data_IF_155055146818
#
_entry.id   IF_155055146818
#
_cell.length_a   1.000
_cell.length_b   1.000
_cell.length_c   1.000
_cell.angle_alpha   90.00
_cell.angle_beta   90.00
_cell.angle_gamma   90.00
#
_symmetry.space_group_name_H-M   'P 1'
#
loop_
_entity.id
_entity.type
_entity.pdbx_description
1 polymer ?
#
# COMPACT_ATOMS: atom_id res chain seq x y z
N UNK A 1 -21.54 -20.59 0.80
CA UNK A 1 -20.54 -20.45 1.89
C UNK A 1 -20.00 -19.00 1.95
N UNK A 2 -19.87 -18.46 3.25
CA UNK A 2 -19.99 -16.86 3.31
C UNK A 2 -19.09 -16.78 2.71
N UNK A 3 -18.62 -15.82 1.94
CA UNK A 3 -17.54 -14.66 1.67
C UNK A 3 -16.39 -14.92 3.07
N UNK A 4 -15.08 -15.25 2.61
CA UNK A 4 -14.19 -15.47 3.73
C UNK A 4 -13.93 -14.22 4.16
N UNK A 5 -14.74 -13.56 5.67
CA UNK A 5 -14.03 -12.17 5.72
C UNK A 5 -12.38 -12.05 5.89
N UNK A 6 -12.17 -10.95 6.20
CA UNK A 6 -10.61 -10.95 6.38
C UNK A 6 -10.14 -11.46 7.92
N UNK A 7 -9.36 -11.62 8.29
CA UNK A 7 -8.87 -12.21 9.14
C UNK A 7 -8.66 -11.24 10.60
N UNK A 8 -8.68 -11.41 11.86
CA UNK A 8 -7.92 -10.23 12.40
C UNK A 8 -6.64 -9.93 12.60
N UNK A 9 -5.77 -10.54 12.36
CA UNK A 9 -4.67 -10.77 11.97
C UNK A 9 -4.37 -9.53 10.70
N UNK A 10 -5.09 -10.06 9.72
CA UNK A 10 -4.82 -9.34 8.28
C UNK A 10 -5.26 -7.95 8.57
N UNK A 11 -6.23 -7.79 9.48
CA UNK A 11 -7.09 -6.50 9.70
C UNK A 11 -5.94 -5.35 10.26
N UNK A 12 -5.65 -6.12 11.42
CA UNK A 12 -3.91 -5.41 12.42
C UNK A 12 -2.85 -5.10 11.79
N UNK A 13 -2.24 -6.23 11.01
CA UNK A 13 -1.42 -5.73 9.80
C UNK A 13 -1.19 -4.95 8.95
N UNK A 14 -2.59 -4.52 8.28
CA UNK A 14 -3.32 -3.53 7.03
C UNK A 14 -3.10 -2.13 7.92
N UNK A 15 -4.09 -2.35 9.14
CA UNK A 15 -3.75 -0.88 9.80
C UNK A 15 -2.57 -0.44 10.18
N UNK A 16 -2.50 -1.32 10.88
CA UNK A 16 -0.63 -0.85 11.27
C UNK A 16 0.24 -0.43 10.14
N UNK A 17 0.55 -1.21 8.94
CA UNK A 17 1.20 -0.74 7.95
C UNK A 17 0.25 0.20 7.43
N UNK A 18 -0.58 0.50 7.27
CA UNK A 18 -1.35 1.93 6.98
C UNK A 18 -1.19 3.22 7.85
N UNK A 19 -0.77 3.03 9.13
CA UNK A 19 -0.35 4.03 9.59
C UNK A 19 0.96 4.62 9.44
N UNK A 20 1.51 3.58 9.72
CA UNK A 20 2.87 3.88 9.42
C UNK A 20 3.25 4.38 8.24
N UNK A 21 2.47 4.25 6.82
CA UNK A 21 3.25 4.87 5.33
C UNK A 21 2.13 6.17 5.30
N UNK A 22 1.33 6.55 6.25
CA UNK A 22 0.59 7.89 6.23
C UNK A 22 1.30 8.37 6.80
N UNK A 23 2.43 8.05 7.90
CA UNK A 23 2.89 9.01 8.97
C UNK A 23 4.34 9.57 7.75
N UNK A 24 5.13 8.06 7.54
CA UNK A 24 6.04 8.24 6.09
C UNK A 24 5.39 9.57 5.00
N UNK A 25 4.85 9.34 4.69
CA UNK A 25 4.23 9.89 3.78
C UNK A 25 4.27 11.61 4.14
N UNK A 26 3.43 11.73 5.24
CA UNK A 26 3.41 13.01 5.92
C UNK A 26 4.67 13.75 6.03
N UNK A 27 5.35 13.11 6.65
CA UNK A 27 6.51 13.42 6.92
C UNK A 27 7.81 13.76 5.80
N UNK A 28 7.33 13.02 4.55
CA UNK A 28 8.24 12.85 3.39
C UNK A 28 7.70 14.40 2.58
N UNK A 29 6.38 14.18 2.49
CA UNK A 29 5.84 15.79 1.77
C UNK A 29 6.40 16.90 2.48
N UNK A 30 6.56 16.84 3.93
CA UNK A 30 6.95 18.36 4.63
C UNK A 30 8.36 18.26 4.34
N UNK A 31 8.96 17.37 4.34
CA UNK A 31 10.66 17.86 3.60
C UNK A 31 10.95 17.75 2.21
N UNK A 32 10.07 17.56 1.55
CA UNK A 32 10.42 17.79 -0.23
C UNK A 32 9.84 18.78 -0.50
N UNK A 33 8.47 19.35 0.06
CA UNK A 33 7.90 20.96 -0.40
C UNK A 33 8.50 21.97 0.70
N UNK A 34 9.47 22.70 -0.14
CA UNK A 34 10.29 23.88 0.73
C UNK A 34 9.46 24.33 1.74
N UNK A 35 7.61 24.94 1.12
CA UNK A 35 7.54 26.32 2.03
C UNK A 35 6.84 25.17 3.00
N UNK A 36 6.29 23.77 3.38
CA UNK A 36 5.98 23.16 3.80
C UNK A 36 7.07 22.91 5.28
N UNK A 37 8.38 23.01 4.36
CA UNK A 37 9.34 22.61 5.75
C UNK A 37 9.85 24.08 6.15
N UNK A 38 9.48 25.24 5.71
CA UNK A 38 9.60 26.35 6.52
C UNK A 38 8.99 27.01 7.45
N UNK A 39 7.45 26.65 7.60
CA UNK A 39 6.22 26.78 7.79
C UNK A 39 6.13 25.50 9.15
N UNK A 40 6.73 24.81 9.05
CA UNK A 40 6.89 23.74 10.47
C UNK A 40 8.15 24.11 11.25
N UNK A 41 9.79 24.50 10.69
CA UNK A 41 10.76 25.08 10.91
C UNK A 41 11.27 23.80 11.77
N UNK A 42 11.18 22.99 12.21
CA UNK A 42 11.31 22.16 12.88
C UNK A 42 11.96 20.66 11.95
N UNK A 43 13.05 21.05 11.16
CA UNK A 43 12.94 19.86 10.15
C UNK A 43 14.22 18.44 10.67
N UNK A 44 14.90 18.56 11.87
CA UNK A 44 15.28 17.86 12.71
C UNK A 44 14.08 16.84 13.45
N UNK A 45 13.08 17.02 14.47
CA UNK A 45 12.31 16.29 14.46
C UNK A 45 11.71 16.03 13.40
N UNK A 46 10.98 16.35 12.19
CA UNK A 46 10.36 15.57 11.46
C UNK A 46 10.94 14.59 10.67
N UNK A 47 12.50 15.02 9.99
CA UNK A 47 13.21 13.56 10.01
C UNK A 47 13.59 12.53 10.90
N UNK A 48 13.96 12.98 12.15
CA UNK A 48 13.56 12.03 13.03
C UNK A 48 12.17 10.88 13.19
N UNK A 49 10.95 11.35 13.36
CA UNK A 49 9.99 11.24 13.18
C UNK A 49 9.64 10.02 12.05
N UNK A 50 10.13 10.92 10.91
CA UNK A 50 10.64 10.16 9.47
C UNK A 50 10.78 8.31 9.89
N UNK A 51 11.96 8.90 10.21
CA UNK A 51 13.31 7.74 10.57
C UNK A 51 12.79 6.85 11.68
N UNK A 52 12.08 7.03 12.66
CA UNK A 52 11.29 6.12 13.51
C UNK A 52 10.14 5.56 13.04
N UNK A 53 9.60 6.35 12.01
CA UNK A 53 8.22 5.86 11.26
C UNK A 53 9.00 4.49 10.09
N UNK A 54 9.77 4.77 9.95
CA UNK A 54 10.39 3.74 8.90
C UNK A 54 10.63 2.14 9.28
N UNK A 55 11.45 2.65 10.53
CA UNK A 55 11.69 1.23 11.72
C UNK A 55 10.67 0.45 11.99
N UNK A 56 9.69 1.32 13.00
CA UNK A 56 8.39 0.51 12.76
C UNK A 56 7.70 0.25 12.01
N UNK A 57 7.67 0.77 10.63
CA UNK A 57 7.30 -0.33 9.76
C UNK A 57 7.72 -1.68 9.61
N UNK A 58 9.32 -2.14 9.34
CA UNK A 58 10.09 -2.57 9.10
C UNK A 58 9.66 -3.77 10.32
N UNK A 59 9.74 -3.51 11.88
CA UNK A 59 9.27 -4.04 12.74
C UNK A 59 7.57 -4.74 12.41
N UNK A 60 6.80 -4.00 12.09
CA UNK A 60 5.37 -4.46 11.95
C UNK A 60 5.49 -5.40 10.74
N UNK A 61 6.03 -5.54 9.74
CA UNK A 61 6.25 -6.21 8.73
C UNK A 61 7.02 -7.14 9.30
N UNK A 62 7.82 -7.27 10.15
CA UNK A 62 8.65 -8.61 10.61
C UNK A 62 7.78 -9.28 11.61
N UNK A 63 7.47 -8.56 12.76
CA UNK A 63 6.95 -9.29 13.66
C UNK A 63 5.64 -9.74 13.70
N UNK A 64 4.85 -9.04 13.23
CA UNK A 64 3.22 -8.97 12.88
C UNK A 64 2.87 -11.02 12.32
N UNK A 65 3.87 -10.73 11.28
CA UNK A 65 4.17 -12.45 10.41
C UNK A 65 4.49 -13.53 11.09
N UNK A 66 5.73 -13.13 12.04
CA UNK A 66 6.49 -14.07 12.51
C UNK A 66 5.30 -14.80 13.77
N UNK A 67 4.34 -13.77 14.43
CA UNK A 67 3.88 -14.72 15.26
C UNK A 67 3.01 -15.19 14.74
N UNK A 68 2.50 -14.92 13.54
CA UNK A 68 1.03 -15.51 13.40
C UNK A 68 1.22 -16.00 11.89
N UNK A 69 2.36 -16.64 11.72
CA UNK A 69 2.78 -17.61 10.72
C UNK A 69 2.17 -18.18 9.63
N UNK A 70 0.99 -19.04 10.30
CA UNK A 70 0.06 -19.20 9.55
C UNK A 70 -0.87 -18.70 8.77
N UNK A 71 -1.15 -17.69 9.07
CA UNK A 71 -2.38 -16.61 8.37
C UNK A 71 -1.54 -15.80 7.76
N UNK A 72 -0.15 -15.31 8.20
CA UNK A 72 0.95 -14.83 6.97
C UNK A 72 0.86 -15.51 5.51
N UNK A 73 1.61 -16.75 5.93
CA UNK A 73 2.08 -17.80 4.63
C UNK A 73 0.37 -17.96 4.14
N UNK A 74 -0.59 -18.04 4.55
CA UNK A 74 -1.96 -18.51 3.91
C UNK A 74 -2.04 -16.57 2.71
N UNK A 75 -2.10 -15.47 3.59
CA UNK A 75 -2.46 -14.67 2.67
C UNK A 75 -1.04 -14.12 1.62
N UNK A 76 -0.01 -14.96 1.70
CA UNK A 76 0.94 -14.42 1.20
C UNK A 76 0.75 -15.51 -0.24
N UNK A 77 0.33 -16.79 -0.03
CA UNK A 77 -0.17 -17.86 -0.95
C UNK A 77 -1.39 -17.68 -1.97
N UNK A 78 -2.51 -16.37 -1.10
CA UNK A 78 -3.51 -16.13 -1.48
C UNK A 78 -3.44 -14.86 -2.69
N UNK A 79 -2.00 -13.90 -2.47
CA UNK A 79 -1.60 -13.17 -3.29
C UNK A 79 -0.34 -12.88 -4.04
N UNK A 80 0.10 -14.13 -3.80
CA UNK A 80 1.54 -14.77 -5.04
C UNK A 80 0.53 -15.47 -6.04
N UNK A 81 -0.53 -16.00 -5.90
CA UNK A 81 -0.89 -17.18 -7.04
C UNK A 81 -1.67 -16.24 -7.72
N UNK A 82 -1.60 -16.52 -8.72
CA UNK A 82 -2.17 -15.42 -10.64
C UNK A 82 -2.99 -16.45 -11.43
N UNK A 83 -4.02 -16.67 -11.70
CA UNK A 83 -5.00 -17.54 -12.07
C UNK A 83 -5.16 -17.20 -13.32
N UNK A 84 -5.67 -17.70 -14.61
CA UNK A 84 -6.22 -17.42 -16.06
C UNK A 84 -7.01 -15.81 -15.97
N UNK A 85 -7.60 -16.37 -14.93
CA UNK A 85 -9.16 -14.91 -15.00
C UNK A 85 -8.20 -13.57 -14.47
N UNK A 86 -7.40 -13.96 -13.81
CA UNK A 86 -6.29 -12.45 -13.09
C UNK A 86 -5.54 -12.24 -14.29
N UNK A 87 -5.07 -12.81 -15.29
CA UNK A 87 -4.64 -12.49 -16.69
C UNK A 87 -5.34 -11.55 -17.60
N UNK A 88 -6.54 -12.26 -17.84
CA UNK A 88 -7.79 -11.78 -18.54
C UNK A 88 -7.99 -10.30 -18.04
N UNK A 89 -8.20 -9.94 -16.79
CA UNK A 89 -8.20 -8.79 -15.98
C UNK A 89 -7.62 -7.44 -16.84
N UNK A 90 -6.55 -7.58 -16.70
CA UNK A 90 -4.93 -6.82 -17.80
C UNK A 90 -5.27 -6.83 -19.52
N UNK A 91 -6.45 -7.64 -20.06
CA UNK A 91 -7.28 -7.12 -21.47
C UNK A 91 -8.13 -6.12 -21.41
N UNK A 92 -8.66 -6.03 -20.08
CA UNK A 92 -9.87 -5.15 -20.28
C UNK A 92 -9.63 -4.26 -18.58
N UNK A 93 -8.26 -3.24 -18.57
CA UNK A 93 -8.05 -3.03 -16.95
C UNK A 93 -9.03 -1.48 -17.04
N UNK A 94 -9.19 -0.81 -17.85
CA UNK A 94 -10.49 0.18 -17.55
C UNK A 94 -12.03 0.14 -17.40
N UNK A 95 -12.12 -1.88 -17.22
CA UNK A 95 -14.06 -2.19 -17.12
C UNK A 95 -13.95 -1.85 -15.24
N UNK A 96 -13.26 -1.87 -15.08
CA UNK A 96 -13.58 -1.37 -13.14
C UNK A 96 -13.69 0.06 -13.14
N UNK A 97 -13.63 0.59 -13.86
CA UNK A 97 -13.64 2.54 -13.37
C UNK A 97 -15.18 2.74 -14.72
N UNK A 98 -15.92 1.81 -15.82
CA UNK A 98 -16.80 1.86 -16.70
C UNK A 98 -18.12 1.16 -15.76
N UNK A 99 -17.83 1.11 -14.28
CA UNK A 99 -19.24 0.39 -14.26
C UNK A 99 -19.96 -0.82 -14.96
N UNK A 100 -19.19 -1.51 -15.84
CA UNK A 100 -19.63 -2.95 -16.38
C UNK A 100 -18.82 -3.59 -16.10
N UNK A 101 -18.26 -3.78 -14.61
CA UNK A 101 -17.46 -4.87 -14.13
C UNK A 101 -19.02 -5.13 -12.93
N UNK A 102 -19.35 -5.90 -13.35
CA UNK A 102 -20.66 -6.71 -12.89
C UNK A 102 -20.02 -7.35 -11.59
N UNK A 103 -19.90 -6.88 -10.32
CA UNK A 103 -19.34 -7.91 -9.20
C UNK A 103 -20.15 -9.38 -9.36
N UNK A 104 -19.85 -10.04 -10.36
CA UNK A 104 -19.96 -11.38 -10.13
C UNK A 104 -19.82 -12.27 -8.17
N UNK A 105 -20.99 -12.29 -7.67
CA UNK A 105 -19.95 -12.51 -6.29
C UNK A 105 -18.63 -13.54 -6.37
N UNK A 106 -17.89 -13.73 -5.46
CA UNK A 106 -16.83 -14.74 -5.32
C UNK A 106 -17.16 -16.25 -5.29
N UNK A 107 -17.44 -16.77 -7.02
CA UNK A 107 -17.90 -17.62 -7.07
C UNK A 107 -16.56 -18.92 -6.53
N UNK A 108 -16.93 -20.31 -6.65
CA UNK A 108 -15.73 -21.27 -6.07
C UNK A 108 -14.54 -21.51 -6.53
N UNK A 109 -14.40 -20.33 -7.94
CA UNK A 109 -13.44 -20.34 -8.75
C UNK A 109 -12.48 -19.10 -8.46
N UNK A 110 -12.98 -18.20 -8.14
CA UNK A 110 -12.25 -17.24 -8.16
C UNK A 110 -11.73 -16.45 -6.95
N UNK A 111 -10.29 -16.27 -6.50
CA UNK A 111 -9.69 -16.16 -5.44
C UNK A 111 -10.27 -14.88 -4.62
N UNK A 112 -9.97 -14.83 -3.37
CA UNK A 112 -10.77 -14.10 -2.44
C UNK A 112 -10.40 -12.53 -3.09
N UNK A 113 -8.88 -12.63 -3.64
CA UNK A 113 -8.68 -11.06 -4.05
C UNK A 113 -8.47 -10.94 -5.27
N UNK A 114 -9.32 -10.05 -6.16
CA UNK A 114 -8.95 -9.98 -7.64
C UNK A 114 -7.45 -9.02 -7.96
N UNK A 115 -7.11 -9.38 -9.53
CA UNK A 115 -5.83 -8.88 -9.95
C UNK A 115 -5.12 -7.79 -9.41
N UNK A 116 -6.33 -6.75 -9.65
CA UNK A 116 -6.46 -5.22 -9.02
C UNK A 116 -5.71 -5.11 -7.83
N UNK A 117 -5.98 -6.01 -7.13
CA UNK A 117 -5.88 -6.12 -5.59
C UNK A 117 -3.94 -6.27 -5.44
N UNK A 118 -4.22 -7.74 -5.97
CA UNK A 118 -2.83 -8.09 -5.76
C UNK A 118 -1.65 -7.60 -6.92
N UNK A 119 -2.31 -6.79 -7.45
CA UNK A 119 -1.11 -6.02 -8.21
C UNK A 119 -0.75 -4.67 -7.34
N UNK A 120 -1.88 -4.34 -6.76
CA UNK A 120 -1.57 -3.05 -5.98
C UNK A 120 -0.49 -3.54 -4.79
N UNK A 121 -1.12 -4.51 -4.42
CA UNK A 121 -0.54 -5.19 -2.88
C UNK A 121 1.39 -5.48 -3.42
N UNK A 122 1.52 -5.93 -4.55
CA UNK A 122 2.90 -6.10 -5.25
C UNK A 122 3.57 -4.56 -5.25
N UNK A 123 2.99 -3.92 -6.32
CA UNK A 123 3.31 -2.94 -6.51
C UNK A 123 3.95 -2.14 -5.16
N UNK A 124 3.12 -1.89 -4.11
CA UNK A 124 3.12 -1.67 -3.13
C UNK A 124 4.52 -2.16 -2.23
N UNK A 125 4.27 -3.16 -2.35
CA UNK A 125 5.66 -3.95 -1.46
C UNK A 125 6.63 -3.83 -2.34
N UNK A 126 6.85 -3.85 -3.64
CA UNK A 126 7.94 -2.81 -4.19
C UNK A 126 8.14 -1.64 -3.37
N UNK A 127 7.66 -0.84 -4.02
CA UNK A 127 7.59 0.47 -3.58
C UNK A 127 8.36 0.35 -2.44
N UNK A 128 7.54 0.07 -1.16
CA UNK A 128 8.53 0.08 -0.01
C UNK A 128 9.24 -0.54 0.40
N UNK A 129 10.12 -1.40 -0.63
CA UNK A 129 11.11 -2.35 -0.70
C UNK A 129 12.34 -1.39 -1.24
N UNK A 130 12.15 -0.59 -2.16
CA UNK A 130 12.73 1.10 -2.67
C UNK A 130 12.81 1.98 -1.61
N UNK A 131 11.75 2.14 -0.95
CA UNK A 131 11.94 3.33 -0.35
C UNK A 131 13.08 2.79 0.97
N UNK A 132 12.97 1.77 1.14
CA UNK A 132 13.55 1.44 2.39
C UNK A 132 14.99 1.44 2.51
N UNK A 133 15.20 0.55 1.00
CA UNK A 133 16.81 0.70 0.55
C UNK A 133 17.51 1.56 -0.14
N UNK A 134 16.82 2.80 -0.77
CA UNK A 134 17.46 3.99 -1.45
C UNK A 134 17.36 4.54 0.84
N UNK A 135 16.82 4.51 1.08
CA UNK A 135 16.79 5.55 2.36
C UNK A 135 18.22 5.14 3.21
N UNK A 136 18.67 3.89 3.10
CA UNK A 136 19.91 3.53 3.97
C UNK A 136 20.84 4.59 3.66
N UNK A 137 21.20 4.74 2.44
CA UNK A 137 22.43 5.88 1.82
C UNK A 137 22.25 7.20 2.36
N UNK A 138 20.69 7.48 2.38
CA UNK A 138 20.56 9.02 2.52
C UNK A 138 21.15 8.98 4.10
N UNK A 139 20.30 7.86 4.76
CA UNK A 139 20.74 8.27 6.38
C UNK A 139 22.22 7.87 7.06
N UNK A 140 22.82 7.49 6.09
CA UNK A 140 24.29 6.91 6.21
C UNK A 140 25.50 7.55 5.49
N UNK A 141 24.86 8.75 5.23
CA UNK A 141 25.60 9.58 3.78
C UNK A 141 26.96 9.34 4.26
N UNK A 142 27.84 9.32 4.90
CA UNK A 142 29.00 9.25 5.36
C UNK A 142 30.00 8.32 4.75
N UNK A 143 29.17 6.95 4.98
CA UNK A 143 30.02 5.26 4.19
C UNK A 143 29.53 5.68 2.87
N UNK A 144 29.12 6.42 2.19
CA UNK A 144 28.35 6.30 0.94
C UNK A 144 29.37 7.04 -0.18
N UNK A 145 29.54 7.25 -1.27
CA UNK A 145 29.63 7.91 -2.43
C UNK A 145 28.57 8.90 -2.68
N UNK A 146 29.04 10.68 -3.02
CA UNK A 146 28.12 11.19 -3.36
C UNK A 146 27.24 10.86 -4.29
N UNK A 147 27.57 10.36 -5.32
CA UNK A 147 26.75 9.52 -6.57
C UNK A 147 25.59 9.24 -6.02
N UNK A 148 26.21 7.62 -5.30
CA UNK A 148 25.47 6.55 -4.85
C UNK A 148 24.37 7.30 -3.81
N UNK A 149 24.91 8.11 -2.94
CA UNK A 149 23.58 8.91 -2.10
C UNK A 149 22.94 10.33 -3.11
N UNK A 150 23.23 10.45 -4.05
CA UNK A 150 22.27 11.92 -5.13
C UNK A 150 21.33 10.44 -5.92
N UNK A 151 21.80 9.43 -6.25
CA UNK A 151 21.05 8.85 -7.47
C UNK A 151 20.00 7.66 -6.16
N UNK A 152 19.50 7.41 -4.91
CA UNK A 152 19.09 6.52 -3.80
C UNK A 152 18.08 7.97 -3.52
N UNK A 153 18.43 9.28 -3.63
CA UNK A 153 17.73 10.20 -3.17
C UNK A 153 16.89 10.45 -4.32
N UNK A 154 17.23 10.63 -5.47
CA UNK A 154 16.11 10.34 -6.74
C UNK A 154 15.43 9.54 -6.68
N UNK A 155 15.55 8.43 -6.35
CA UNK A 155 15.08 6.94 -6.46
C UNK A 155 13.96 6.91 -5.65
N UNK A 156 14.20 7.65 -4.31
CA UNK A 156 13.79 7.42 -2.79
C UNK A 156 12.13 8.59 -3.49
N UNK A 157 12.43 9.74 -3.73
CA UNK A 157 11.60 10.79 -4.36
C UNK A 157 10.53 10.06 -5.14
N UNK A 158 11.42 9.39 -6.71
CA UNK A 158 10.30 8.94 -7.32
C UNK A 158 9.41 7.49 -7.23
N UNK A 159 10.06 6.52 -6.11
CA UNK A 159 9.49 5.73 -5.45
C UNK A 159 7.95 6.52 -4.51
N UNK A 160 8.23 7.60 -3.71
CA UNK A 160 7.55 8.09 -3.15
C UNK A 160 6.18 8.37 -3.38
N UNK A 161 6.47 9.06 -4.86
CA UNK A 161 5.38 9.84 -5.53
C UNK A 161 4.66 8.84 -6.38
N UNK A 162 5.26 7.56 -6.71
CA UNK A 162 4.61 6.87 -7.00
C UNK A 162 3.58 5.60 -5.86
N UNK A 163 4.29 5.50 -4.73
CA UNK A 163 3.28 4.79 -3.71
C UNK A 163 2.64 5.80 -3.20
N UNK A 164 2.37 7.39 -3.33
CA UNK A 164 0.78 8.20 -3.31
C UNK A 164 0.80 8.15 -4.18
N UNK A 165 0.63 7.89 -5.41
CA UNK A 165 -0.38 7.94 -6.41
C UNK A 165 -1.40 6.15 -6.43
N UNK A 166 -0.49 5.36 -5.84
CA UNK A 166 -0.95 3.89 -5.82
C UNK A 166 -2.18 3.72 -4.64
N UNK A 167 -1.39 4.66 -3.38
CA UNK A 167 -2.72 4.60 -1.96
C UNK A 167 -3.32 5.69 -2.52
N UNK A 168 -3.62 6.88 -3.30
CA UNK A 168 -4.45 7.74 -3.69
C UNK A 168 -5.82 6.61 -4.41
N UNK A 169 -5.24 6.26 -5.32
CA UNK A 169 -5.98 4.71 -6.13
C UNK A 169 -6.67 3.99 -5.63
N UNK A 170 -5.82 3.49 -4.40
CA UNK A 170 -6.56 2.43 -3.59
C UNK A 170 -7.61 3.81 -2.47
N UNK A 171 -7.53 3.88 -2.25
CA UNK A 171 -8.53 4.54 -1.56
C UNK A 171 -9.59 5.25 -2.39
N UNK A 172 -9.64 5.70 -3.46
CA UNK A 172 -10.51 6.12 -4.00
C UNK A 172 -11.47 5.20 -4.78
N UNK A 173 -10.65 3.89 -5.21
CA UNK A 173 -11.76 2.62 -5.10
C UNK A 173 -12.51 2.07 -4.29
N UNK A 174 -11.57 1.72 -2.86
CA UNK A 174 -12.34 1.87 -1.74
C UNK A 174 -13.35 2.22 -1.35
N UNK A 175 -13.48 3.41 -1.76
CA UNK A 175 -14.63 4.49 -1.52
C UNK A 175 -16.02 4.80 -2.56
N UNK A 176 -15.14 4.56 -3.68
CA UNK A 176 -16.38 5.19 -5.30
C UNK A 176 -15.97 3.62 -6.14
N UNK A 177 -15.35 2.83 -6.01
CA UNK A 177 -15.43 1.55 -6.63
C UNK A 177 -16.67 1.06 -6.41
N UNK A 178 -17.23 -0.14 -8.09
CA UNK A 178 -17.90 -1.05 -7.56
C UNK A 178 -17.98 -2.04 -6.18
N UNK A 179 -17.34 -1.92 -5.44
CA UNK A 179 -17.72 -2.47 -3.83
C UNK A 179 -17.22 -2.03 -3.02
N UNK A 180 -17.18 -0.62 -3.27
CA UNK A 180 -16.86 0.70 -2.50
C UNK A 180 -17.51 0.73 -1.38
N UNK A 181 -17.24 1.35 -0.57
CA UNK A 181 -18.15 1.90 0.86
C UNK A 181 -19.00 2.70 0.60
N UNK A 182 -19.51 3.27 -0.33
CA UNK A 182 -20.63 4.19 -0.68
C UNK A 182 -22.12 2.97 -1.56
N UNK A 183 -21.24 2.95 -2.28
CA UNK A 183 -22.12 1.93 -3.27
C UNK A 183 -23.16 0.81 -2.43
N UNK A 184 -22.39 0.05 -1.70
CA UNK A 184 -23.14 -0.78 -0.79
C UNK A 184 -24.13 -0.14 0.24
N UNK A 185 -23.80 1.27 0.62
CA UNK A 185 -24.83 1.88 1.22
C UNK A 185 -26.15 2.29 0.51
N UNK A 186 -26.29 2.67 -1.34
CA UNK A 186 -27.12 2.39 -1.91
C UNK A 186 -28.11 1.48 -1.59
N UNK A 187 -27.13 0.37 -2.09
CA UNK A 187 -27.98 -1.25 -2.32
C UNK A 187 -29.05 -1.52 -0.63
N UNK A 188 -27.96 -1.31 0.56
CA UNK A 188 -29.13 -1.42 1.56
C UNK A 188 -29.98 -0.23 1.98
N UNK A 189 -30.07 0.63 1.38
CA UNK A 189 -30.79 1.75 0.99
C UNK A 189 -32.14 1.52 0.03
N UNK A 190 -32.26 0.74 -0.30
CA UNK A 190 -32.87 0.20 -1.55
C UNK A 190 -33.68 -1.23 -1.54
N UNK A 191 -33.28 -1.75 -0.17
CA UNK A 191 -34.12 -3.33 -0.29
C UNK A 191 -35.27 -2.73 0.80
N UNK A 192 -36.56 -3.33 0.73
CA UNK A 192 -37.87 -2.93 1.51
C UNK A 192 -37.85 -4.06 2.56
#
# INVERSE_FOLDING_TARGET
MTPMRASATEKTLHWSVASAVLVLMATGIVMYVPWLSQVVGQRFWVRTSHVIAALLLVAILLVIPALRWSDARRLERELSFWDRFDWDWFRRPWDVFLSVYEYEEPSSTRGRFNAGQKLLAALVAVALGILLASGVPMYWWGWFGGELVQRARDLHVLASLALTALIAGHIYLAAFGPSGLLDRRSEQQTDP
#
